data_IF_588944906154
#
_entry.id   IF_588944906154
#
_cell.length_a   1.000
_cell.length_b   1.000
_cell.length_c   1.000
_cell.angle_alpha   90.00
_cell.angle_beta   90.00
_cell.angle_gamma   90.00
#
_symmetry.space_group_name_H-M   'P 1'
#
loop_
_entity.id
_entity.type
_entity.pdbx_description
1 polymer ?
#
# COMPACT_ATOMS: atom_id res chain seq x y z
N UNK A 1 -34.81 46.47 84.38
CA UNK A 1 -34.18 44.86 84.31
C UNK A 1 -32.63 44.89 84.02
N UNK A 2 -32.06 45.00 85.02
CA UNK A 2 -31.29 44.25 86.14
C UNK A 2 -30.43 43.05 85.50
N UNK A 3 -29.63 42.96 85.96
CA UNK A 3 -28.13 42.26 86.28
C UNK A 3 -26.89 42.00 85.36
N UNK A 4 -25.73 42.15 85.84
CA UNK A 4 -25.00 41.61 86.02
C UNK A 4 -24.38 40.55 85.47
N UNK A 5 -23.29 40.30 84.82
CA UNK A 5 -22.14 39.56 85.59
C UNK A 5 -20.60 39.42 84.71
N UNK A 6 -19.52 39.75 85.07
CA UNK A 6 -18.34 39.97 85.11
C UNK A 6 -17.57 38.56 84.69
N UNK A 7 -16.51 37.76 83.65
CA UNK A 7 -15.39 37.73 83.80
C UNK A 7 -14.59 37.51 82.71
N UNK A 8 -13.22 38.47 82.86
CA UNK A 8 -12.01 38.35 82.11
C UNK A 8 -11.36 36.74 83.04
N UNK A 9 -10.70 36.34 82.48
CA UNK A 9 -9.58 35.01 82.78
C UNK A 9 -8.71 34.71 81.40
N UNK A 10 -7.44 34.88 81.09
CA UNK A 10 -6.57 34.30 80.13
C UNK A 10 -6.16 32.61 80.54
N UNK A 11 -6.36 31.94 79.58
CA UNK A 11 -6.22 30.96 79.42
C UNK A 11 -4.89 30.37 78.50
N UNK A 12 -3.26 30.62 79.01
CA UNK A 12 -2.29 29.56 78.06
C UNK A 12 -2.32 28.67 78.15
N UNK A 13 -3.07 27.64 77.14
CA UNK A 13 -2.97 26.41 76.62
C UNK A 13 -2.29 26.07 75.61
N UNK A 14 -1.34 25.43 74.97
CA UNK A 14 -0.78 24.74 74.49
C UNK A 14 -1.64 24.23 73.52
N UNK A 15 -1.23 24.19 72.04
CA UNK A 15 -0.87 23.49 70.84
C UNK A 15 -0.29 23.78 70.02
N UNK A 16 1.13 23.37 69.61
CA UNK A 16 1.66 23.66 68.34
C UNK A 16 0.79 22.68 66.88
N UNK A 17 -0.21 23.36 66.24
CA UNK A 17 -0.21 22.72 64.94
C UNK A 17 0.68 23.55 63.74
N UNK A 18 2.21 23.09 63.49
CA UNK A 18 2.41 23.75 62.01
C UNK A 18 1.78 22.59 61.26
N UNK A 19 0.41 22.69 60.93
CA UNK A 19 0.02 22.04 59.61
C UNK A 19 0.93 21.10 58.85
N UNK A 20 2.08 20.95 59.11
CA UNK A 20 2.53 20.25 57.61
C UNK A 20 1.57 18.81 56.91
N UNK A 21 0.54 19.66 56.56
CA UNK A 21 -0.03 18.68 55.57
C UNK A 21 0.63 19.39 54.03
N UNK A 22 2.01 18.60 53.37
CA UNK A 22 2.27 18.25 52.14
C UNK A 22 1.72 16.84 52.19
N UNK A 23 0.84 17.37 51.22
CA UNK A 23 -0.36 16.43 50.66
C UNK A 23 0.77 15.86 49.33
N UNK A 24 0.72 14.56 49.82
CA UNK A 24 1.92 13.74 48.88
C UNK A 24 0.81 13.50 47.57
N UNK A 25 0.96 14.62 46.66
CA UNK A 25 0.82 13.77 44.80
C UNK A 25 1.30 12.86 44.96
N UNK A 26 0.08 11.87 44.87
CA UNK A 26 0.69 10.53 44.74
C UNK A 26 1.57 10.15 43.13
N UNK A 27 2.69 10.57 43.14
CA UNK A 27 3.75 10.96 42.27
C UNK A 27 3.93 8.55 41.73
N UNK A 28 3.55 7.54 42.62
CA UNK A 28 3.56 6.61 42.54
C UNK A 28 2.84 6.04 42.00
N UNK A 29 1.45 6.43 41.31
CA UNK A 29 0.73 5.28 40.67
C UNK A 29 0.46 5.94 38.97
N UNK A 30 1.67 6.92 38.51
CA UNK A 30 1.29 7.33 37.67
C UNK A 30 2.26 6.46 36.41
N UNK A 31 3.57 5.94 37.02
CA UNK A 31 4.47 5.29 36.21
C UNK A 31 4.21 3.85 35.98
N UNK A 32 3.63 2.74 36.79
CA UNK A 32 2.94 1.71 36.25
C UNK A 32 2.01 1.89 35.08
N UNK A 33 1.00 2.66 35.26
CA UNK A 33 0.26 2.30 33.89
C UNK A 33 1.00 3.17 32.71
N UNK A 34 1.31 3.89 32.47
CA UNK A 34 2.07 4.31 31.19
C UNK A 34 2.93 3.19 31.30
N UNK A 35 3.57 2.31 31.72
CA UNK A 35 4.45 1.41 30.94
C UNK A 35 3.38 -0.06 30.48
N UNK A 36 2.25 -0.14 31.56
CA UNK A 36 1.27 -1.11 30.62
C UNK A 36 1.04 -0.58 29.30
N UNK A 37 0.56 0.77 29.25
CA UNK A 37 0.29 1.27 27.73
C UNK A 37 1.38 1.19 26.74
N UNK A 38 2.71 1.97 27.37
CA UNK A 38 3.82 1.44 26.44
C UNK A 38 3.85 0.16 25.83
N UNK A 39 3.70 -1.04 26.92
CA UNK A 39 3.99 -2.46 26.65
C UNK A 39 2.53 -3.33 25.48
N UNK A 40 1.37 -2.52 25.97
CA UNK A 40 0.29 -3.04 24.66
C UNK A 40 0.31 -2.45 23.77
N UNK A 41 1.22 -0.83 23.47
CA UNK A 41 1.16 -0.26 22.20
C UNK A 41 2.55 -1.22 21.38
N UNK A 42 3.21 -1.60 21.87
CA UNK A 42 4.64 -2.33 21.49
C UNK A 42 4.24 -3.75 21.14
N UNK A 43 3.38 -4.38 22.05
CA UNK A 43 2.76 -5.27 21.28
C UNK A 43 2.02 -5.24 20.19
N UNK A 44 0.68 -4.32 20.59
CA UNK A 44 0.22 -4.01 19.15
C UNK A 44 0.67 -3.76 17.79
N UNK A 45 1.98 -3.31 17.53
CA UNK A 45 2.82 -3.12 16.70
C UNK A 45 3.61 -4.14 16.10
N UNK A 46 4.30 -4.87 17.26
CA UNK A 46 4.74 -6.47 16.74
C UNK A 46 3.58 -7.57 16.21
N UNK A 47 2.48 -7.46 16.56
CA UNK A 47 1.21 -8.18 16.05
C UNK A 47 0.89 -7.57 14.83
N UNK A 48 0.98 -6.29 14.27
CA UNK A 48 0.72 -6.03 13.30
C UNK A 48 1.87 -6.04 12.05
N UNK A 49 2.76 -5.94 12.52
CA UNK A 49 4.30 -6.21 11.64
C UNK A 49 4.55 -7.51 11.70
N UNK A 50 4.02 -8.39 12.52
CA UNK A 50 4.22 -10.00 12.11
C UNK A 50 2.71 -10.41 10.93
N UNK A 51 1.73 -9.47 11.22
CA UNK A 51 0.28 -9.45 10.06
C UNK A 51 0.95 -9.45 8.71
N UNK A 52 1.36 -8.41 9.00
CA UNK A 52 2.61 -7.81 6.92
C UNK A 52 3.32 -8.61 6.75
N UNK A 53 3.90 -9.51 7.72
CA UNK A 53 5.13 -10.66 7.26
C UNK A 53 4.38 -11.98 6.43
N UNK A 54 2.90 -12.12 7.56
CA UNK A 54 2.38 -12.78 6.28
C UNK A 54 1.20 -12.99 5.36
N UNK A 55 1.31 -11.49 5.05
CA UNK A 55 0.79 -10.65 3.97
C UNK A 55 0.95 -11.33 2.80
N UNK A 56 2.49 -11.51 2.48
CA UNK A 56 2.72 -11.52 1.37
C UNK A 56 2.27 -12.70 0.49
N UNK A 57 2.29 -14.14 1.61
CA UNK A 57 2.19 -15.14 0.78
C UNK A 57 0.23 -15.40 0.59
N UNK A 58 -0.17 -14.68 1.19
CA UNK A 58 -1.51 -14.21 0.98
C UNK A 58 -2.24 -13.61 -0.31
N UNK A 59 -1.63 -12.34 -0.36
CA UNK A 59 -1.52 -11.66 -1.49
C UNK A 59 -1.11 -12.32 -3.26
N UNK A 60 0.29 -12.80 -2.83
CA UNK A 60 0.39 -14.15 -3.66
C UNK A 60 -0.07 -14.90 -4.12
N UNK A 61 -0.86 -15.74 -3.18
CA UNK A 61 -2.18 -16.47 -3.86
C UNK A 61 -3.47 -15.89 -4.72
N UNK A 62 -4.02 -14.81 -3.75
CA UNK A 62 -5.12 -14.40 -4.09
C UNK A 62 -4.85 -13.48 -5.43
N UNK A 63 -3.89 -12.84 -5.75
CA UNK A 63 -3.57 -12.02 -7.10
C UNK A 63 -3.28 -13.40 -8.22
N UNK A 64 -2.64 -14.70 -7.57
CA UNK A 64 -2.47 -15.59 -8.77
C UNK A 64 -3.42 -16.17 -8.65
N UNK A 65 -4.77 -16.14 -8.01
CA UNK A 65 -6.28 -16.78 -8.21
C UNK A 65 -7.10 -15.78 -9.22
N UNK A 66 -6.35 -14.34 -9.11
CA UNK A 66 -7.34 -13.63 -9.46
C UNK A 66 -6.66 -13.57 -11.44
N UNK A 67 -5.42 -13.71 -11.72
CA UNK A 67 -4.60 -14.24 -12.60
C UNK A 67 -5.36 -14.83 -13.72
N UNK A 68 -5.63 -16.21 -12.71
CA UNK A 68 -6.08 -17.52 -13.28
C UNK A 68 -7.39 -17.48 -13.87
N UNK A 69 -7.99 -16.60 -12.99
CA UNK A 69 -9.82 -16.07 -13.31
C UNK A 69 -9.57 -15.43 -14.61
N UNK A 70 -9.34 -14.50 -14.71
CA UNK A 70 -8.69 -13.65 -15.57
C UNK A 70 -8.21 -14.18 -17.32
N UNK A 71 -7.01 -15.03 -16.85
CA UNK A 71 -6.55 -15.80 -18.18
C UNK A 71 -7.52 -17.20 -18.68
N UNK A 72 -8.41 -17.54 -17.24
CA UNK A 72 -9.25 -18.54 -18.11
C UNK A 72 -10.56 -17.91 -18.65
N UNK A 73 -11.02 -16.48 -18.94
CA UNK A 73 -11.86 -15.77 -19.20
C UNK A 73 -11.65 -15.46 -20.63
N UNK A 74 -10.47 -14.89 -20.64
CA UNK A 74 -9.93 -14.26 -22.12
C UNK A 74 -9.65 -15.01 -22.85
N UNK A 75 -10.07 -14.67 -23.94
CA UNK A 75 -9.81 -15.18 -25.59
C UNK A 75 -8.32 -15.86 -25.75
N UNK A 76 -8.42 -16.85 -26.36
CA UNK A 76 -6.43 -17.40 -26.75
C UNK A 76 -6.21 -16.54 -27.68
N UNK A 77 -7.61 -15.57 -28.19
CA UNK A 77 -6.35 -14.69 -29.52
C UNK A 77 -7.27 -13.51 -29.70
N UNK A 78 -6.46 -12.19 -30.01
CA UNK A 78 -7.29 -11.37 -29.99
C UNK A 78 -7.91 -11.10 -31.33
N UNK A 79 -8.93 -10.73 -31.05
CA UNK A 79 -9.52 -10.66 -32.59
C UNK A 79 -9.13 -9.79 -33.52
N UNK A 80 -9.06 -9.99 -34.86
CA UNK A 80 -8.02 -9.10 -35.90
C UNK A 80 -8.62 -7.69 -36.55
N UNK A 81 -10.02 -7.65 -36.06
CA UNK A 81 -10.90 -5.99 -36.28
C UNK A 81 -10.38 -5.39 -34.83
N UNK A 82 -9.40 -5.60 -33.65
CA UNK A 82 -8.98 -5.18 -32.39
C UNK A 82 -8.02 -5.01 -32.55
N UNK A 83 -7.03 -4.88 -33.54
CA UNK A 83 -5.79 -5.05 -33.42
C UNK A 83 -5.19 -3.57 -33.65
N UNK A 84 -5.65 -2.65 -34.49
CA UNK A 84 -5.83 -1.21 -34.32
C UNK A 84 -5.83 -0.67 -33.54
N UNK A 85 -7.04 -0.68 -32.77
CA UNK A 85 -7.25 0.19 -31.50
C UNK A 85 -6.41 -0.58 -30.76
N UNK A 86 -5.64 -1.94 -30.48
CA UNK A 86 -4.47 -2.11 -29.15
C UNK A 86 -3.33 -1.38 -29.87
N UNK A 87 -2.93 -1.17 -30.85
CA UNK A 87 -1.90 -0.36 -31.37
C UNK A 87 -2.19 1.07 -31.15
N UNK A 88 -3.21 1.66 -31.67
CA UNK A 88 -3.45 3.00 -31.26
C UNK A 88 -3.49 3.26 -29.91
N UNK A 89 -3.83 2.29 -29.04
CA UNK A 89 -3.99 2.80 -27.56
C UNK A 89 -2.69 2.41 -26.94
N UNK A 90 -2.19 1.22 -27.49
CA UNK A 90 -0.69 1.29 -26.58
C UNK A 90 0.37 2.45 -27.35
N UNK A 91 0.30 2.84 -28.39
CA UNK A 91 1.15 3.69 -28.74
C UNK A 91 0.92 5.82 -28.74
N UNK A 92 0.03 5.55 -27.36
CA UNK A 92 -0.08 6.78 -27.02
C UNK A 92 1.22 6.88 -25.78
N UNK A 93 1.78 8.06 -25.83
CA UNK A 93 2.21 8.34 -24.93
C UNK A 93 1.51 9.09 -23.77
N UNK A 94 2.07 8.71 -22.40
CA UNK A 94 1.33 8.74 -21.55
C UNK A 94 2.72 9.12 -20.31
N UNK A 95 2.37 9.70 -19.66
CA UNK A 95 3.65 9.99 -18.03
C UNK A 95 2.82 9.50 -17.14
N UNK A 96 1.55 8.93 -16.81
CA UNK A 96 1.21 7.94 -16.17
C UNK A 96 1.15 6.31 -16.86
N UNK A 97 2.01 5.84 -17.00
CA UNK A 97 2.31 4.60 -17.39
C UNK A 97 2.69 3.28 -16.24
N UNK A 98 2.14 2.05 -16.45
CA UNK A 98 2.52 1.36 -15.73
C UNK A 98 3.71 0.97 -15.09
N UNK A 99 4.82 1.38 -16.22
CA UNK A 99 6.35 1.64 -16.28
C UNK A 99 6.47 2.78 -15.32
N UNK A 100 5.75 3.39 -15.04
CA UNK A 100 5.74 4.67 -13.92
C UNK A 100 5.38 4.22 -12.51
N UNK A 101 4.39 3.37 -12.90
CA UNK A 101 3.43 2.52 -11.69
C UNK A 101 4.90 1.78 -10.80
N UNK A 102 5.05 1.58 -11.73
CA UNK A 102 6.38 0.37 -11.38
C UNK A 102 7.60 1.36 -10.47
N UNK A 103 7.48 2.73 -11.34
CA UNK A 103 8.75 3.55 -10.63
C UNK A 103 8.39 3.85 -9.00
N UNK A 104 7.32 3.89 -8.97
CA UNK A 104 6.89 4.99 -7.96
C UNK A 104 7.19 3.38 -6.37
N UNK A 105 7.96 2.73 -6.56
CA UNK A 105 8.15 1.17 -6.13
C UNK A 105 9.08 1.89 -4.56
N UNK A 106 9.66 3.61 -4.91
CA UNK A 106 10.80 3.68 -4.19
C UNK A 106 10.10 3.58 -2.27
N UNK A 107 8.57 3.84 -1.98
CA UNK A 107 8.23 4.80 -1.09
C UNK A 107 6.94 4.17 -0.32
N UNK A 108 6.07 3.61 -1.22
CA UNK A 108 5.09 2.77 -0.55
C UNK A 108 4.22 1.72 -1.64
N UNK A 109 4.69 0.45 -1.27
CA UNK A 109 3.99 -0.47 -2.47
C UNK A 109 2.80 -1.48 -2.28
N UNK A 110 2.42 -1.25 -0.86
CA UNK A 110 0.78 -1.37 -0.36
C UNK A 110 -0.34 -0.51 -1.22
N UNK A 111 0.24 0.96 -0.80
CA UNK A 111 -1.14 1.61 -1.09
C UNK A 111 -1.08 2.09 -2.62
N UNK A 112 0.15 1.90 -3.93
CA UNK A 112 -0.22 1.20 -5.09
C UNK A 112 -1.03 -0.05 -5.30
N UNK A 113 -0.77 -0.64 -4.38
CA UNK A 113 -1.81 -2.62 -4.80
C UNK A 113 -2.72 -2.22 -4.37
N UNK A 114 -3.25 -1.66 -3.58
CA UNK A 114 -4.46 -1.14 -2.69
C UNK A 114 -5.23 -0.30 -3.87
N UNK A 115 -4.52 1.04 -4.38
CA UNK A 115 -5.41 1.99 -5.41
C UNK A 115 -5.48 0.78 -6.47
N UNK A 116 -4.35 0.28 -7.32
CA UNK A 116 -4.63 -0.76 -8.30
C UNK A 116 -6.15 -1.63 -8.55
N UNK A 117 -6.21 -2.10 -7.05
CA UNK A 117 -6.83 -3.05 -6.64
C UNK A 117 -8.33 -2.23 -7.05
N UNK A 118 -8.83 -1.29 -6.25
CA UNK A 118 -9.89 -0.53 -5.96
C UNK A 118 -9.90 -0.46 -7.17
N UNK A 119 -9.22 0.38 -8.83
CA UNK A 119 -9.45 0.56 -9.65
C UNK A 119 -9.82 -0.31 -10.42
N UNK A 120 -9.36 -1.47 -10.70
CA UNK A 120 -9.95 -2.76 -11.39
C UNK A 120 -11.27 -2.81 -10.85
N UNK A 121 -11.35 -3.07 -9.56
CA UNK A 121 -12.82 -3.36 -9.17
C UNK A 121 -13.93 -2.40 -9.74
N UNK A 122 -13.69 -0.99 -10.13
CA UNK A 122 -14.09 0.02 -10.56
C UNK A 122 -14.59 -0.29 -11.84
N UNK A 123 -13.55 -0.78 -12.76
CA UNK A 123 -13.47 -0.79 -14.08
C UNK A 123 -15.22 -1.94 -14.70
N UNK A 124 -14.86 -2.98 -13.79
CA UNK A 124 -15.61 -3.91 -13.66
C UNK A 124 -17.21 -4.18 -13.01
N UNK A 125 -17.27 -2.91 -12.37
CA UNK A 125 -18.63 -2.68 -12.09
C UNK A 125 -19.55 -1.65 -13.60
N UNK A 126 -18.30 -1.26 -14.63
CA UNK A 126 -18.91 -0.68 -15.66
C UNK A 126 -20.15 -1.70 -16.50
N UNK A 127 -20.22 -1.11 -17.87
CA UNK A 127 -21.38 -1.62 -18.77
C UNK A 127 -20.12 -2.97 -19.23
N UNK A 128 -20.42 -3.91 -19.21
CA UNK A 128 -19.82 -5.04 -19.66
C UNK A 128 -20.71 -6.10 -20.43
N UNK A 129 -21.43 -5.45 -21.07
CA UNK A 129 -22.40 -6.40 -22.10
C UNK A 129 -21.74 -6.95 -22.92
N UNK A 130 -20.63 -5.80 -24.04
CA UNK A 130 -19.66 -6.63 -24.86
C UNK A 130 -18.28 -7.78 -24.36
N UNK A 131 -18.12 -8.07 -23.03
CA UNK A 131 -17.39 -8.67 -22.05
C UNK A 131 -17.60 -10.19 -22.34
N UNK A 132 -17.15 -11.19 -22.95
CA UNK A 132 -17.56 -12.05 -22.96
C UNK A 132 -17.95 -13.12 -21.59
N UNK A 133 -17.54 -12.80 -20.61
CA UNK A 133 -17.84 -13.07 -19.43
C UNK A 133 -18.98 -13.41 -18.74
N UNK A 134 -19.32 -14.28 -18.49
CA UNK A 134 -20.83 -14.61 -17.45
C UNK A 134 -20.71 -13.68 -16.02
N UNK A 135 -21.94 -13.18 -15.79
CA UNK A 135 -22.36 -12.13 -14.37
C UNK A 135 -21.67 -13.09 -12.89
N UNK A 136 -21.54 -13.97 -13.28
CA UNK A 136 -20.78 -14.76 -12.18
C UNK A 136 -19.20 -14.68 -11.43
N UNK A 137 -18.83 -14.73 -13.02
CA UNK A 137 -17.16 -14.86 -13.01
C UNK A 137 -16.76 -13.29 -12.77
N UNK A 138 -17.73 -12.26 -13.45
CA UNK A 138 -17.55 -10.55 -12.84
C UNK A 138 -17.36 -10.46 -11.61
N UNK A 139 -18.73 -11.20 -10.98
CA UNK A 139 -18.73 -11.27 -9.32
C UNK A 139 -17.64 -11.66 -8.62
N UNK A 140 -17.18 -13.04 -9.03
CA UNK A 140 -16.03 -13.85 -8.09
C UNK A 140 -14.87 -13.08 -8.60
N UNK A 141 -14.28 -12.60 -9.51
CA UNK A 141 -13.41 -11.70 -9.59
C UNK A 141 -13.68 -10.14 -8.80
N UNK A 142 -14.89 -9.74 -8.91
CA UNK A 142 -14.83 -8.60 -7.81
C UNK A 142 -14.08 -8.70 -6.26
N UNK A 143 -14.91 -9.97 -5.96
CA UNK A 143 -14.87 -10.54 -4.85
C UNK A 143 -13.42 -10.94 -4.37
N UNK A 144 -12.83 -11.49 -4.85
CA UNK A 144 -11.42 -11.88 -4.85
C UNK A 144 -10.55 -10.76 -4.86
N UNK A 145 -10.78 -9.32 -5.76
CA UNK A 145 -9.73 -8.50 -5.25
C UNK A 145 -9.84 -7.75 -4.26
N UNK A 146 -11.70 -7.63 -4.05
CA UNK A 146 -12.12 -6.80 -2.13
C UNK A 146 -11.24 -7.86 -1.44
N UNK A 147 -11.40 -9.09 -1.55
CA UNK A 147 -11.09 -9.95 -0.13
C UNK A 147 -9.73 -9.52 0.05
N UNK A 148 -8.98 -9.54 -1.26
CA UNK A 148 -7.34 -8.91 -1.24
C UNK A 148 -6.81 -7.50 -0.66
N UNK A 149 -7.46 -6.80 -0.99
CA UNK A 149 -7.75 -5.21 -0.08
C UNK A 149 -7.99 -5.67 1.15
N UNK A 150 -8.83 -6.15 1.34
CA UNK A 150 -9.28 -6.50 3.03
C UNK A 150 -7.79 -7.09 3.80
N UNK A 151 -7.42 -7.85 2.96
CA UNK A 151 -6.01 -8.56 3.59
C UNK A 151 -5.05 -7.26 3.48
N UNK A 152 -4.76 -6.52 2.96
CA UNK A 152 -3.80 -5.17 2.78
C UNK A 152 -4.21 -4.44 3.90
N UNK A 153 -5.65 -4.35 3.89
CA UNK A 153 -5.68 -3.00 4.65
C UNK A 153 -5.23 -2.64 6.66
N UNK A 154 -4.66 -3.53 7.32
CA UNK A 154 -4.01 -3.17 8.14
C UNK A 154 -2.63 -2.94 8.16
N UNK A 155 -2.00 -3.06 7.06
CA UNK A 155 -0.72 -2.46 6.36
C UNK A 155 -0.54 -1.20 5.61
N UNK A 156 -1.71 -0.70 5.82
CA UNK A 156 -1.95 0.48 4.89
C UNK A 156 -1.08 1.79 5.55
N UNK A 157 -0.15 2.20 5.20
CA UNK A 157 0.08 3.65 5.33
C UNK A 157 -0.79 4.83 5.17
N UNK A 158 -1.14 5.62 6.06
CA UNK A 158 -1.87 6.80 5.93
C UNK A 158 -1.01 7.71 4.99
N UNK A 159 -1.13 8.51 3.33
CA UNK A 159 -0.59 9.44 3.19
C UNK A 159 0.90 9.62 2.06
N UNK A 160 0.04 8.79 1.23
CA UNK A 160 0.65 9.02 -0.27
C UNK A 160 -0.04 9.30 -1.25
N UNK A 161 -0.98 10.25 -1.19
CA UNK A 161 -2.00 10.38 -2.48
C UNK A 161 -1.53 10.97 -3.76
N UNK A 162 -0.13 11.25 -3.98
CA UNK A 162 0.62 11.39 -5.41
C UNK A 162 0.41 9.99 -5.62
N UNK A 163 0.90 8.89 -5.31
CA UNK A 163 0.27 7.19 -5.75
C UNK A 163 -0.64 7.67 -6.31
N UNK A 164 -1.56 7.66 -5.31
CA UNK A 164 -3.05 7.63 -5.82
C UNK A 164 -3.61 7.79 -6.81
N UNK A 165 -3.04 9.58 -7.01
CA UNK A 165 -3.13 9.87 -8.00
C UNK A 165 -2.94 9.74 -9.59
N UNK A 166 -1.71 9.59 -9.65
CA UNK A 166 -0.98 8.57 -10.50
C UNK A 166 -1.66 7.46 -10.86
N UNK A 167 -2.05 6.82 -9.87
CA UNK A 167 -2.65 5.06 -10.40
C UNK A 167 -4.15 5.29 -10.91
N UNK A 168 -4.92 6.45 -10.32
CA UNK A 168 -6.35 7.02 -10.80
C UNK A 168 -6.05 7.63 -12.29
N UNK A 169 -5.07 8.07 -12.58
CA UNK A 169 -4.89 9.30 -14.12
C UNK A 169 -4.85 8.22 -15.09
N UNK A 170 -4.03 6.88 -14.53
CA UNK A 170 -3.69 5.94 -15.51
C UNK A 170 -5.22 5.17 -16.11
N UNK A 171 -6.52 5.02 -14.83
CA UNK A 171 -7.35 4.15 -14.89
C UNK A 171 -8.29 4.95 -15.43
N UNK A 172 -8.17 6.46 -15.31
CA UNK A 172 -9.36 7.55 -15.93
C UNK A 172 -9.20 7.08 -17.77
N UNK A 173 -7.81 6.89 -18.26
CA UNK A 173 -7.34 7.15 -19.17
C UNK A 173 -8.13 5.30 -19.79
N UNK A 174 -8.21 4.29 -19.16
CA UNK A 174 -8.68 2.91 -19.33
C UNK A 174 -10.70 3.46 -19.46
N UNK A 175 -11.12 4.55 -18.70
CA UNK A 175 -12.37 4.47 -18.39
C UNK A 175 -12.78 5.51 -19.66
N UNK A 176 -12.08 6.52 -20.32
CA UNK A 176 -11.92 7.15 -21.24
C UNK A 176 -12.06 6.09 -22.23
N UNK A 177 -11.23 5.36 -22.57
CA UNK A 177 -11.11 4.07 -23.76
C UNK A 177 -12.42 4.01 -23.71
N UNK A 178 -13.05 2.58 -22.50
CA UNK A 178 -14.38 2.02 -22.78
C UNK A 178 -15.62 3.22 -22.99
N UNK A 179 -15.79 4.59 -22.42
CA UNK A 179 -16.83 5.64 -22.68
C UNK A 179 -16.27 5.64 -24.12
N UNK A 180 -15.54 5.97 -24.34
CA UNK A 180 -15.61 6.48 -26.01
C UNK A 180 -15.78 5.73 -27.05
N UNK A 181 -15.07 4.18 -26.69
CA UNK A 181 -15.36 3.23 -27.72
C UNK A 181 -16.79 2.91 -27.25
N UNK A 182 -17.89 3.26 -26.13
CA UNK A 182 -18.96 2.55 -26.12
C UNK A 182 -19.27 1.47 -25.85
N UNK A 183 -17.80 0.66 -24.86
CA UNK A 183 -17.65 -0.23 -24.13
C UNK A 183 -17.98 -1.83 -25.18
N UNK A 184 -17.59 -0.84 -26.36
CA UNK A 184 -16.77 -2.34 -27.55
C UNK A 184 -16.12 -3.55 -27.06
N UNK A 185 -16.50 -4.59 -28.16
CA UNK A 185 -15.60 -5.74 -28.02
C UNK A 185 -14.14 -5.23 -28.01
N UNK A 186 -13.58 -4.65 -28.77
CA UNK A 186 -12.25 -3.90 -28.48
C UNK A 186 -11.68 -3.50 -27.37
N UNK A 187 -12.71 -2.50 -26.92
CA UNK A 187 -12.67 -1.60 -25.93
C UNK A 187 -12.08 -3.04 -24.64
N UNK A 188 -13.03 -3.74 -24.88
CA UNK A 188 -12.85 -4.97 -23.43
C UNK A 188 -11.49 -5.97 -23.26
N UNK A 189 -11.02 -5.92 -24.89
CA UNK A 189 -9.90 -6.70 -24.67
C UNK A 189 -8.84 -5.86 -24.27
N UNK A 190 -8.95 -4.73 -24.54
CA UNK A 190 -7.75 -3.69 -24.31
C UNK A 190 -7.82 -3.53 -22.90
N UNK A 191 -9.13 -3.58 -21.76
CA UNK A 191 -9.04 -3.69 -20.64
C UNK A 191 -8.57 -5.02 -19.67
N UNK A 192 -8.95 -6.27 -20.82
CA UNK A 192 -8.78 -6.70 -20.13
C UNK A 192 -6.71 -7.50 -20.19
N UNK A 193 -6.54 -6.79 -20.93
CA UNK A 193 -4.76 -6.92 -21.40
C UNK A 193 -3.98 -6.14 -20.70
N UNK A 194 -4.87 -4.66 -20.28
CA UNK A 194 -4.37 -3.52 -19.19
C UNK A 194 -4.11 -4.27 -17.64
N UNK A 195 -5.70 -4.81 -17.38
CA UNK A 195 -5.80 -5.69 -16.35
C UNK A 195 -4.75 -6.82 -15.71
N UNK A 196 -4.32 -7.83 -16.97
CA UNK A 196 -3.56 -8.66 -17.09
C UNK A 196 -2.07 -8.31 -16.50
N UNK A 197 -1.73 -6.63 -17.24
CA UNK A 197 -0.53 -6.26 -16.75
C UNK A 197 -0.43 -5.57 -15.17
N UNK A 198 -1.98 -5.28 -15.10
CA UNK A 198 -1.44 -4.77 -13.48
C UNK A 198 -1.61 -5.66 -12.52
N UNK A 199 -1.96 -7.34 -12.88
CA UNK A 199 -1.64 -8.06 -11.69
C UNK A 199 -0.47 -8.89 -11.99
N UNK A 200 0.38 -8.41 -12.86
CA UNK A 200 1.83 -9.21 -12.99
C UNK A 200 2.55 -8.08 -12.07
N UNK A 201 2.08 -6.80 -12.52
CA UNK A 201 2.64 -5.82 -11.50
C UNK A 201 2.78 -5.83 -10.24
N UNK A 202 1.48 -5.84 -9.38
CA UNK A 202 1.29 -6.01 -8.52
C UNK A 202 2.06 -7.16 -7.97
N UNK A 203 1.78 -8.65 -8.52
CA UNK A 203 2.86 -9.81 -8.48
C UNK A 203 4.78 -9.19 -7.45
N UNK A 204 5.14 -8.21 -8.60
CA UNK A 204 6.09 -7.99 -8.75
C UNK A 204 6.18 -7.19 -7.29
N UNK A 205 5.36 -6.20 -6.76
CA UNK A 205 5.33 -5.11 -6.00
C UNK A 205 5.27 -6.30 -4.78
N UNK A 206 4.39 -7.25 -4.57
CA UNK A 206 4.20 -8.10 -3.11
C UNK A 206 5.69 -8.89 -3.30
N UNK A 207 6.32 -8.99 -4.22
CA UNK A 207 7.38 -9.89 -3.91
C UNK A 207 8.53 -8.72 -3.22
N UNK A 208 8.34 -7.32 -3.07
CA UNK A 208 9.17 -6.39 -2.81
C UNK A 208 8.84 -5.87 -1.68
N UNK A 209 7.73 -6.30 -0.84
CA UNK A 209 7.09 -6.20 0.23
C UNK A 209 8.14 -6.75 1.18
N UNK A 210 9.07 -7.28 1.16
CA UNK A 210 9.74 -8.19 2.30
C UNK A 210 11.48 -7.51 2.54
N UNK A 211 11.39 -6.33 1.60
CA UNK A 211 12.78 -5.86 1.73
C UNK A 211 13.21 -4.41 2.38
N UNK A 212 12.18 -4.28 3.05
CA UNK A 212 12.19 -3.04 3.91
C UNK A 212 12.63 -3.52 5.30
N UNK A 213 13.75 -3.98 5.71
CA UNK A 213 14.29 -3.82 6.98
C UNK A 213 14.35 -2.51 7.45
N UNK A 214 13.68 -2.00 8.57
CA UNK A 214 14.04 0.02 8.69
C UNK A 214 15.63 0.16 8.58
N UNK A 215 15.77 0.66 7.91
CA UNK A 215 17.17 2.09 7.88
C UNK A 215 16.99 2.69 9.27
N UNK A 216 17.58 2.26 10.42
CA UNK A 216 17.89 3.43 11.36
C UNK A 216 18.54 4.20 10.81
N UNK A 217 17.89 5.69 10.94
CA UNK A 217 18.43 7.02 10.67
C UNK A 217 18.94 7.36 11.55
N UNK A 218 20.04 6.63 12.36
CA UNK A 218 20.86 7.74 13.09
C UNK A 218 21.65 8.29 12.83
N UNK A 219 21.11 9.87 12.62
CA UNK A 219 21.50 10.85 12.46
C UNK A 219 22.54 11.23 14.09
N UNK A 220 23.65 10.79 14.18
CA UNK A 220 24.55 11.07 15.08
C UNK A 220 25.81 12.07 14.69
N UNK A 221 25.74 13.27 14.51
CA UNK A 221 26.61 14.64 13.72
C UNK A 221 28.07 14.90 14.72
N UNK A 222 28.87 13.86 14.64
CA UNK A 222 30.43 14.47 15.16
C UNK A 222 31.37 14.92 14.20
N UNK A 223 31.55 15.84 14.10
CA UNK A 223 32.90 16.62 13.47
C UNK A 223 34.00 16.77 14.64
N UNK A 224 35.09 16.29 13.32
CA UNK A 224 36.49 16.87 14.06
C UNK A 224 37.21 16.86 12.60
N UNK A 225 38.10 17.25 12.20
CA UNK A 225 38.95 17.40 11.41
C UNK A 225 40.31 17.09 11.22
N UNK A 226 41.33 15.96 10.21
CA UNK A 226 42.26 15.68 9.43
C UNK A 226 42.42 14.55 9.59
N UNK A 227 43.75 14.37 8.56
CA UNK A 227 44.67 15.12 7.28
C UNK A 227 44.24 13.82 6.16
N UNK A 228 44.24 14.49 5.18
CA UNK A 228 44.37 13.91 3.69
C UNK A 228 45.58 13.28 3.36
N UNK A 229 45.16 11.85 2.90
CA UNK A 229 46.16 11.00 1.89
C UNK A 229 45.44 10.19 0.86
N UNK A 230 45.60 10.45 -0.50
CA UNK A 230 45.85 9.22 -1.43
C UNK A 230 44.64 8.30 -1.58
N UNK A 231 44.19 8.64 -3.19
CA UNK A 231 43.69 7.75 -4.73
C UNK A 231 44.02 6.23 -4.17
N UNK A 232 42.63 5.57 -4.58
CA UNK A 232 42.51 4.39 -5.05
C UNK A 232 41.24 3.96 -5.29
N UNK A 233 41.19 3.20 -7.03
CA UNK A 233 39.87 2.99 -7.39
C UNK A 233 38.48 3.12 -7.60
N UNK A 234 37.70 3.68 -8.38
CA UNK A 234 36.75 3.75 -8.85
C UNK A 234 36.20 1.88 -9.45
N UNK A 235 35.56 1.53 -8.47
CA UNK A 235 34.02 0.81 -8.72
C UNK A 235 32.75 1.09 -8.92
N UNK A 236 32.58 1.01 -10.30
CA UNK A 236 31.18 1.17 -10.64
C UNK A 236 30.44 -0.09 -10.54
N UNK A 237 29.23 0.27 -9.48
CA UNK A 237 28.23 -0.17 -8.91
C UNK A 237 27.10 -0.09 -10.32
N UNK A 238 27.16 -1.28 -10.88
CA UNK A 238 26.69 -1.37 -12.21
C UNK A 238 24.91 -1.56 -11.32
N UNK A 239 24.33 -0.13 -11.78
CA UNK A 239 22.83 -0.60 -11.30
C UNK A 239 22.20 -1.74 -12.42
N UNK A 240 21.82 -2.08 -11.82
CA UNK A 240 20.99 -3.52 -12.57
C UNK A 240 19.75 -2.79 -13.36
N UNK A 241 19.49 -2.36 -14.24
CA UNK A 241 17.80 -1.95 -14.83
C UNK A 241 17.35 -3.24 -15.19
N UNK A 242 16.31 -3.46 -14.18
CA UNK A 242 15.34 -4.78 -14.57
C UNK A 242 14.52 -4.03 -15.68
N UNK A 243 15.08 -3.95 -16.87
CA UNK A 243 13.81 -4.08 -18.12
C UNK A 243 12.65 -4.85 -17.78
N UNK A 244 11.52 -4.17 -17.87
CA UNK A 244 9.91 -4.48 -17.79
C UNK A 244 9.32 -4.69 -19.33
N UNK A 245 9.01 -5.95 -19.60
CA UNK A 245 8.87 -6.11 -21.03
C UNK A 245 7.10 -5.42 -21.62
N UNK A 246 7.49 -4.84 -22.44
CA UNK A 246 6.15 -4.34 -23.30
C UNK A 246 5.06 -5.09 -23.94
N UNK A 247 4.21 -4.54 -24.00
CA UNK A 247 3.42 -5.60 -23.96
C UNK A 247 3.04 -6.59 -25.42
N UNK A 248 4.27 -5.91 -26.13
CA UNK A 248 5.20 -6.50 -27.41
C UNK A 248 5.78 -7.92 -27.35
N UNK A 249 6.85 -7.24 -26.19
CA UNK A 249 7.68 -8.34 -25.69
C UNK A 249 6.27 -9.32 -25.12
N UNK A 250 5.90 -9.55 -24.43
CA UNK A 250 4.69 -10.32 -23.89
C UNK A 250 4.20 -11.15 -24.89
N UNK A 251 3.78 -10.66 -25.80
CA UNK A 251 2.91 -10.99 -26.92
C UNK A 251 3.87 -12.01 -27.27
N UNK A 252 5.41 -11.72 -27.83
CA UNK A 252 6.39 -12.80 -28.81
C UNK A 252 6.69 -13.83 -27.20
N UNK A 253 6.72 -13.48 -25.91
CA UNK A 253 7.08 -14.81 -24.69
C UNK A 253 6.03 -15.81 -24.65
N UNK A 254 5.08 -15.49 -25.02
CA UNK A 254 3.96 -16.62 -25.12
C UNK A 254 3.76 -17.83 -26.39
N UNK A 255 4.64 -16.92 -27.80
CA UNK A 255 4.93 -17.38 -28.65
C UNK A 255 6.16 -18.46 -28.60
N UNK A 256 6.67 -18.13 -27.93
CA UNK A 256 7.89 -19.14 -27.46
C UNK A 256 7.44 -20.45 -26.33
N UNK A 257 6.86 -20.11 -25.83
CA UNK A 257 6.47 -20.63 -24.34
C UNK A 257 5.55 -22.08 -25.07
N UNK A 258 4.73 -21.88 -26.37
CA UNK A 258 3.89 -22.16 -27.30
C UNK A 258 4.73 -23.55 -28.22
N UNK A 259 5.73 -23.15 -28.68
CA UNK A 259 6.63 -24.01 -29.24
C UNK A 259 7.73 -24.92 -28.58
N UNK A 260 8.25 -24.41 -26.90
CA UNK A 260 8.50 -25.85 -26.59
C UNK A 260 7.76 -26.80 -25.80
N UNK A 261 5.93 -26.55 -25.81
CA UNK A 261 5.43 -27.41 -25.51
C UNK A 261 5.15 -28.73 -26.89
N UNK A 262 5.07 -28.69 -27.90
CA UNK A 262 5.29 -29.43 -29.26
C UNK A 262 6.39 -30.78 -29.39
#
# INVERSE_FOLDING_TARGET
MMKYKVKVQRHNGLQNICHKNRFPIPTMMASGWLLHICLLMLLITEALSQNCKQLRSKLQQANKDSLELLGNKMGTTIPLQCVDDIINFSSKPNEASLPSIYEFQKQNATVAIDEILQQIIYIFTENHTQLPWDENSITVFRLGLDQEIGELAPCLNAGMEDIREKVRKYFGRISDLLKDNKYSLCAWEIVQMEVRQCLIVINQLITRLSIEAPVSTEASKTTTPGPCAARGSSSMEKKQEVDLPTVIDAVIQEEELNEIGT
#
